data_IF_496485682089
#
_entry.id   IF_496485682089
#
_cell.length_a   1.000
_cell.length_b   1.000
_cell.length_c   1.000
_cell.angle_alpha   90.00
_cell.angle_beta   90.00
_cell.angle_gamma   90.00
#
_symmetry.space_group_name_H-M   'P 1'
#
loop_
_entity.id
_entity.type
_entity.pdbx_description
1 polymer ?
#
# COMPACT_ATOMS: atom_id res chain seq x y z
N UNK A 1 -29.97 4.96 -12.09
CA UNK A 1 -29.34 4.01 -11.75
C UNK A 1 -29.56 3.97 -10.01
N UNK A 2 -29.66 3.30 -9.13
CA UNK A 2 -30.30 3.24 -7.86
C UNK A 2 -29.25 4.06 -7.08
N UNK A 3 -29.58 4.86 -5.73
CA UNK A 3 -28.97 4.71 -4.62
C UNK A 3 -28.24 4.30 -3.44
N UNK A 4 -28.67 2.58 -4.09
CA UNK A 4 -27.69 1.80 -3.74
C UNK A 4 -26.42 1.76 -4.51
N UNK A 5 -25.88 2.13 -5.46
CA UNK A 5 -24.82 1.78 -5.79
C UNK A 5 -23.79 3.07 -4.70
N UNK A 6 -24.24 4.26 -4.48
CA UNK A 6 -23.68 5.13 -4.13
C UNK A 6 -23.55 4.59 -3.03
N UNK A 7 -24.57 4.33 -1.90
CA UNK A 7 -24.98 3.82 -0.58
C UNK A 7 -23.27 2.71 -0.62
N UNK A 8 -23.26 2.07 -1.66
CA UNK A 8 -22.06 0.64 -1.75
C UNK A 8 -20.74 1.47 -1.76
N UNK A 9 -20.27 1.97 -2.41
CA UNK A 9 -18.84 2.98 -2.08
C UNK A 9 -18.53 3.42 -1.36
N UNK A 10 -19.26 3.92 -0.38
CA UNK A 10 -19.65 4.91 1.05
C UNK A 10 -19.80 3.75 2.14
N UNK A 11 -20.70 2.85 1.79
CA UNK A 11 -20.35 1.76 2.81
C UNK A 11 -19.49 0.73 2.49
N UNK A 12 -18.35 0.80 1.81
CA UNK A 12 -17.49 -0.02 2.00
C UNK A 12 -16.38 0.45 2.38
N UNK A 13 -16.21 2.09 1.94
CA UNK A 13 -15.13 2.78 2.53
C UNK A 13 -15.10 2.92 4.20
N UNK A 14 -16.75 3.02 4.76
CA UNK A 14 -16.79 3.28 6.34
C UNK A 14 -16.80 1.86 6.70
N UNK A 15 -17.43 0.95 6.08
CA UNK A 15 -16.70 -0.82 6.30
C UNK A 15 -15.19 -1.29 6.76
N UNK A 16 -14.22 -0.38 5.89
CA UNK A 16 -12.93 -0.32 5.38
C UNK A 16 -12.21 0.70 6.50
N UNK A 17 -13.21 1.43 6.95
CA UNK A 17 -12.82 2.47 8.04
C UNK A 17 -12.98 1.46 9.62
N UNK A 18 -13.57 1.26 9.57
CA UNK A 18 -14.57 -0.09 10.92
C UNK A 18 -13.53 -1.08 10.86
N UNK A 19 -13.08 -2.24 10.00
CA UNK A 19 -12.41 -2.81 10.06
C UNK A 19 -10.63 -2.67 10.52
N UNK A 20 -10.45 -1.40 10.43
CA UNK A 20 -8.80 -0.65 10.77
C UNK A 20 -9.19 -0.58 12.35
N UNK A 21 -10.54 -0.37 13.05
CA UNK A 21 -11.01 -0.48 14.19
C UNK A 21 -11.40 -1.99 14.92
N UNK A 22 -11.21 -2.88 14.50
CA UNK A 22 -11.58 -3.80 14.93
C UNK A 22 -11.03 -4.63 15.60
N UNK A 23 -11.06 -4.95 16.80
CA UNK A 23 -10.24 -5.17 17.95
C UNK A 23 -9.56 -6.51 17.79
N UNK A 24 -8.30 -6.38 17.03
CA UNK A 24 -7.09 -7.41 17.30
C UNK A 24 -6.43 -7.57 18.99
N UNK A 25 -6.33 -8.63 18.98
CA UNK A 25 -5.47 -8.61 20.75
C UNK A 25 -3.81 -8.43 19.84
N UNK A 26 -3.13 -8.24 21.11
CA UNK A 26 -1.79 -7.77 20.80
C UNK A 26 -1.00 -9.13 20.30
N UNK A 27 -0.26 -8.90 18.88
CA UNK A 27 0.78 -10.25 18.61
C UNK A 27 1.92 -9.91 19.55
N UNK A 28 2.18 -11.00 20.00
CA UNK A 28 3.13 -11.42 20.42
C UNK A 28 4.21 -12.19 19.40
N UNK A 29 5.51 -11.51 19.23
CA UNK A 29 6.66 -12.24 18.06
C UNK A 29 7.62 -12.33 18.85
N UNK A 30 8.31 -13.78 18.70
CA UNK A 30 9.67 -14.24 19.19
C UNK A 30 10.29 -14.02 17.90
N UNK A 31 11.17 -13.79 17.98
CA UNK A 31 12.59 -13.93 16.74
C UNK A 31 13.99 -14.13 17.29
N UNK A 32 14.30 -15.48 17.15
CA UNK A 32 15.26 -16.33 17.08
C UNK A 32 16.12 -15.45 16.16
N UNK A 33 17.45 -15.09 16.43
CA UNK A 33 18.53 -15.02 15.71
C UNK A 33 19.78 -15.73 16.07
N UNK A 34 21.09 -16.09 14.89
CA UNK A 34 21.81 -14.84 14.56
C UNK A 34 21.94 -15.11 12.83
N UNK A 35 22.20 -14.16 12.19
CA UNK A 35 22.70 -14.18 10.70
C UNK A 35 21.53 -14.00 10.18
N UNK A 36 20.83 -13.26 9.59
CA UNK A 36 20.30 -12.92 8.81
C UNK A 36 21.26 -11.99 7.22
N UNK A 37 21.96 -12.48 6.96
CA UNK A 37 22.55 -12.52 5.66
C UNK A 37 22.07 -13.45 4.55
N UNK A 38 20.93 -12.81 3.49
CA UNK A 38 21.21 -13.26 2.42
C UNK A 38 20.41 -12.29 1.35
N UNK A 39 21.31 -12.76 0.38
CA UNK A 39 21.46 -11.47 -0.75
C UNK A 39 20.27 -12.38 -1.76
N UNK A 40 20.08 -11.12 -2.88
CA UNK A 40 19.02 -11.12 -3.88
C UNK A 40 19.29 -12.27 -5.18
N UNK A 41 19.23 -13.88 -4.97
CA UNK A 41 19.06 -14.25 -6.22
C UNK A 41 17.69 -14.67 -6.58
N UNK A 42 17.39 -14.13 -7.74
CA UNK A 42 16.37 -15.06 -8.63
C UNK A 42 16.60 -15.69 -10.19
N UNK A 43 17.11 -16.70 -10.66
CA UNK A 43 16.37 -17.46 -11.87
C UNK A 43 17.82 -19.09 -11.85
N UNK A 44 17.75 -20.16 -12.27
CA UNK A 44 16.61 -20.36 -12.53
C UNK A 44 16.39 -22.07 -12.85
N UNK A 45 15.29 -22.49 -13.64
CA UNK A 45 14.42 -23.71 -13.39
C UNK A 45 15.62 -25.06 -14.05
N UNK A 46 15.85 -25.78 -13.86
CA UNK A 46 15.41 -27.55 -14.49
C UNK A 46 15.75 -28.80 -13.56
N UNK A 47 14.19 -29.70 -13.92
CA UNK A 47 14.49 -31.07 -14.12
C UNK A 47 14.37 -31.95 -12.18
N UNK A 48 13.57 -32.73 -12.01
CA UNK A 48 12.57 -33.63 -12.17
C UNK A 48 13.36 -34.99 -11.66
N UNK A 49 12.76 -35.28 -10.83
CA UNK A 49 12.17 -37.00 -10.58
C UNK A 49 13.20 -37.81 -9.25
N UNK A 50 12.04 -38.03 -8.08
CA UNK A 50 12.27 -39.15 -7.44
C UNK A 50 13.01 -39.26 -5.90
N UNK A 51 12.21 -39.65 -5.14
CA UNK A 51 12.63 -40.10 -3.63
C UNK A 51 12.95 -41.54 -3.89
N UNK A 52 13.06 -42.25 -3.11
CA UNK A 52 14.05 -42.40 -1.46
C UNK A 52 14.90 -43.10 -1.55
N UNK A 53 15.63 -43.43 -0.60
CA UNK A 53 16.17 -44.88 0.56
C UNK A 53 17.08 -44.34 1.16
N UNK A 54 16.91 -44.74 2.49
CA UNK A 54 17.25 -45.69 3.68
C UNK A 54 19.16 -45.49 3.78
N UNK A 55 19.54 -44.37 5.11
CA UNK A 55 20.19 -45.08 6.49
C UNK A 55 21.75 -45.62 6.05
N UNK A 56 23.12 -44.75 6.09
CA UNK A 56 24.08 -45.96 6.49
C UNK A 56 24.48 -45.38 7.57
N UNK A 57 24.82 -45.69 9.04
CA UNK A 57 26.04 -44.77 10.33
C UNK A 57 27.13 -45.67 9.89
N UNK A 58 28.34 -44.59 9.97
CA UNK A 58 29.06 -45.23 10.98
C UNK A 58 29.85 -44.26 12.29
N UNK A 59 29.50 -45.14 13.10
CA UNK A 59 30.82 -45.17 14.38
C UNK A 59 31.95 -43.53 14.42
N UNK A 60 31.15 -43.67 16.22
CA UNK A 60 32.40 -43.38 17.02
C UNK A 60 33.42 -42.92 17.04
N UNK A 61 34.07 -41.53 17.13
CA UNK A 61 35.82 -41.16 18.10
C UNK A 61 35.69 -40.27 18.61
N UNK A 62 35.64 -40.16 19.98
CA UNK A 62 35.55 -39.69 21.19
C UNK A 62 37.09 -38.45 20.98
N UNK A 63 36.18 -36.93 20.85
CA UNK A 63 37.42 -36.23 22.26
C UNK A 63 37.13 -34.80 21.87
N UNK A 64 35.97 -34.43 22.50
CA UNK A 64 35.22 -33.25 22.46
C UNK A 64 36.26 -32.53 24.28
N UNK A 65 37.12 -31.10 24.14
CA UNK A 65 37.40 -30.37 25.02
C UNK A 65 36.02 -30.04 25.39
N UNK A 66 35.96 -29.15 26.81
CA UNK A 66 34.83 -28.88 27.61
C UNK A 66 34.39 -27.20 26.55
N UNK A 67 33.37 -27.40 25.84
CA UNK A 67 32.44 -26.24 25.37
C UNK A 67 32.48 -25.26 26.24
N UNK A 68 32.56 -24.31 26.64
CA UNK A 68 32.32 -23.12 27.17
C UNK A 68 30.96 -22.64 27.05
N UNK A 69 29.85 -22.85 27.55
CA UNK A 69 28.50 -22.29 27.31
C UNK A 69 28.52 -20.97 27.43
N UNK A 70 28.70 -20.77 26.11
CA UNK A 70 28.43 -19.37 25.23
C UNK A 70 27.02 -18.97 25.45
N UNK A 71 26.58 -18.07 26.70
CA UNK A 71 25.34 -18.16 26.85
C UNK A 71 24.64 -17.34 25.77
N UNK A 72 23.39 -17.46 25.28
CA UNK A 72 22.66 -17.30 24.25
C UNK A 72 22.40 -15.66 24.87
N UNK A 73 22.81 -14.85 23.36
CA UNK A 73 22.13 -13.55 23.83
C UNK A 73 20.56 -13.50 24.01
N UNK A 74 20.21 -12.48 24.68
CA UNK A 74 19.33 -11.87 25.66
C UNK A 74 18.01 -12.15 24.34
N UNK A 75 17.05 -12.86 24.73
CA UNK A 75 16.07 -12.51 23.87
C UNK A 75 15.56 -11.27 24.27
N UNK A 76 15.38 -10.37 23.46
CA UNK A 76 14.66 -8.86 23.55
C UNK A 76 13.25 -9.53 23.35
N UNK A 77 11.88 -9.65 23.86
CA UNK A 77 10.64 -9.64 23.28
C UNK A 77 10.23 -8.29 23.15
N UNK A 78 9.54 -7.80 22.10
CA UNK A 78 9.22 -6.35 21.70
C UNK A 78 7.50 -6.61 21.41
N UNK A 79 6.96 -5.77 22.06
CA UNK A 79 5.50 -5.79 22.22
C UNK A 79 4.72 -4.91 20.97
N UNK A 80 4.17 -4.72 20.01
CA UNK A 80 3.74 -3.94 19.51
C UNK A 80 2.76 -3.24 20.13
N UNK A 81 2.24 -2.25 20.23
CA UNK A 81 1.19 -1.74 21.07
C UNK A 81 0.55 -0.90 19.52
N UNK A 82 -0.92 -0.94 19.47
CA UNK A 82 -1.95 -0.87 18.69
C UNK A 82 -2.03 1.07 18.92
N UNK A 83 -2.19 2.13 17.52
CA UNK A 83 -2.28 3.48 17.80
C UNK A 83 -3.40 4.13 18.86
N UNK A 84 -4.38 2.96 18.89
CA UNK A 84 -5.44 3.11 19.77
C UNK A 84 -5.40 2.99 21.06
N UNK A 85 -4.55 1.84 20.89
CA UNK A 85 -4.09 1.66 22.77
C UNK A 85 -2.59 2.42 23.73
N UNK A 86 -2.28 3.30 22.12
CA UNK A 86 -0.64 4.40 23.06
C UNK A 86 -1.56 5.29 24.36
N UNK A 87 -0.53 5.79 25.12
CA UNK A 87 -0.72 6.10 26.06
C UNK A 87 0.03 7.40 25.54
N UNK A 88 0.03 8.97 26.29
CA UNK A 88 0.41 9.87 26.26
C UNK A 88 1.64 9.89 26.73
N UNK A 89 3.01 10.39 26.61
CA UNK A 89 4.23 10.48 27.05
C UNK A 89 4.68 11.28 27.78
N UNK A 90 5.07 10.41 29.06
CA UNK A 90 5.06 11.11 30.38
C UNK A 90 6.66 12.10 29.66
N UNK A 91 6.64 13.58 29.96
CA UNK A 91 7.48 14.63 29.77
C UNK A 91 7.48 14.83 28.60
N UNK A 92 6.59 15.01 28.03
CA UNK A 92 7.00 15.07 26.00
C UNK A 92 7.89 16.41 25.74
N UNK A 93 8.27 17.11 26.52
CA UNK A 93 8.98 18.54 25.82
C UNK A 93 10.55 18.11 26.23
N UNK A 94 11.01 17.06 27.02
CA UNK A 94 12.11 16.96 27.22
C UNK A 94 12.22 15.67 26.31
N UNK A 95 11.50 14.94 26.09
CA UNK A 95 11.57 13.78 25.38
C UNK A 95 11.58 14.51 23.54
N UNK A 96 10.85 15.08 23.37
CA UNK A 96 10.88 15.61 21.92
C UNK A 96 12.33 16.10 21.76
N UNK A 97 13.30 17.10 22.86
CA UNK A 97 14.68 17.57 22.51
C UNK A 97 15.02 16.24 22.55
N UNK A 98 15.16 15.10 22.97
CA UNK A 98 15.83 14.44 22.82
C UNK A 98 15.85 13.77 21.96
N UNK A 99 14.69 13.79 21.44
CA UNK A 99 13.88 12.38 20.03
C UNK A 99 15.20 12.15 19.01
N UNK A 100 15.91 13.41 18.13
CA UNK A 100 16.07 12.98 17.01
C UNK A 100 17.72 12.72 17.33
N UNK A 101 18.10 12.64 18.91
CA UNK A 101 19.27 12.14 19.17
C UNK A 101 19.50 10.78 19.17
N UNK A 102 17.96 10.47 19.56
CA UNK A 102 17.87 8.38 20.12
C UNK A 102 17.09 7.70 18.88
N UNK A 103 17.01 8.43 17.69
CA UNK A 103 16.19 8.16 16.81
C UNK A 103 17.39 8.24 15.93
N UNK A 104 18.61 8.93 15.67
CA UNK A 104 20.03 8.65 14.91
C UNK A 104 20.83 7.55 15.79
N UNK A 105 20.55 7.15 16.76
CA UNK A 105 20.94 6.02 17.83
C UNK A 105 22.09 5.12 16.64
N UNK A 106 23.55 4.42 17.34
CA UNK A 106 24.01 3.19 16.85
C UNK A 106 23.28 2.03 17.50
N UNK A 107 22.43 2.05 18.91
CA UNK A 107 21.86 1.37 19.30
C UNK A 107 20.37 0.86 18.93
N UNK A 108 20.03 -0.16 18.45
CA UNK A 108 18.96 -0.57 17.75
C UNK A 108 17.71 -0.58 18.51
N UNK A 109 17.68 -0.70 19.94
CA UNK A 109 17.08 -0.33 20.95
C UNK A 109 16.41 0.86 21.28
N UNK A 110 17.62 1.69 21.19
CA UNK A 110 17.16 3.35 21.59
C UNK A 110 16.94 3.62 20.28
N UNK A 111 17.31 3.66 18.85
CA UNK A 111 16.51 4.00 17.78
C UNK A 111 14.28 3.42 17.72
N UNK A 112 14.35 2.20 18.56
CA UNK A 112 13.16 1.21 18.55
C UNK A 112 12.25 1.92 19.28
N UNK A 113 12.86 3.33 20.87
CA UNK A 113 11.94 3.53 21.75
C UNK A 113 11.56 4.55 20.98
N UNK A 114 13.29 5.50 20.55
CA UNK A 114 12.74 6.35 19.97
C UNK A 114 11.45 6.57 18.78
N UNK A 115 11.49 5.43 18.14
CA UNK A 115 10.26 5.49 17.04
C UNK A 115 8.79 4.98 17.84
N UNK A 116 8.79 4.41 18.74
CA UNK A 116 7.35 4.54 20.18
C UNK A 116 7.19 5.84 20.53
N UNK A 117 8.24 6.78 20.58
CA UNK A 117 7.92 8.10 21.24
C UNK A 117 7.63 8.99 20.04
N UNK A 118 8.13 9.06 18.98
CA UNK A 118 7.13 9.46 17.23
C UNK A 118 6.07 9.10 17.20
N UNK A 119 5.37 7.84 17.84
CA UNK A 119 3.90 7.58 17.79
C UNK A 119 3.37 8.38 18.56
N UNK A 120 3.64 8.33 20.14
CA UNK A 120 3.09 8.91 21.07
C UNK A 120 2.82 10.27 20.81
N UNK A 121 3.97 10.86 20.73
CA UNK A 121 4.41 12.26 20.29
C UNK A 121 3.27 12.97 19.01
N UNK A 122 3.17 11.84 18.00
CA UNK A 122 2.56 12.08 17.12
C UNK A 122 1.12 12.32 16.93
N UNK A 123 0.42 11.16 17.65
CA UNK A 123 -0.80 11.50 18.60
C UNK A 123 -1.35 12.04 19.72
N UNK A 124 -0.40 12.74 20.54
CA UNK A 124 -0.97 13.45 21.88
C UNK A 124 0.02 14.82 21.72
N UNK A 125 1.06 14.80 21.04
CA UNK A 125 1.79 16.32 21.10
C UNK A 125 2.41 16.43 19.74
N UNK A 126 1.17 17.07 18.80
CA UNK A 126 1.47 16.89 17.05
C UNK A 126 2.08 18.30 17.00
N UNK A 127 1.51 19.36 17.45
CA UNK A 127 2.02 21.07 17.63
C UNK A 127 3.96 20.80 17.43
N UNK A 128 3.92 20.35 18.51
CA UNK A 128 5.67 20.56 18.74
C UNK A 128 5.78 20.08 18.02
N UNK A 129 6.15 18.84 17.40
CA UNK A 129 6.82 17.90 16.84
C UNK A 129 6.98 18.35 15.26
N UNK A 130 6.17 18.83 14.43
CA UNK A 130 5.63 20.13 13.43
C UNK A 130 6.64 20.69 13.10
N UNK A 131 7.72 21.44 14.11
CA UNK A 131 8.75 21.92 13.49
C UNK A 131 9.90 21.29 13.17
N UNK A 132 9.54 19.69 13.33
CA UNK A 132 10.91 19.08 13.54
C UNK A 132 10.60 18.46 12.56
N UNK A 133 9.66 17.63 12.02
CA UNK A 133 8.98 16.91 11.44
C UNK A 133 9.16 16.09 10.20
N UNK A 134 10.36 16.89 9.28
CA UNK A 134 11.06 16.90 8.02
C UNK A 134 11.91 15.49 8.79
N UNK A 135 12.87 16.40 10.14
CA UNK A 135 14.29 15.44 10.38
C UNK A 135 13.82 14.01 11.13
N UNK A 136 12.61 14.25 11.34
CA UNK A 136 12.11 13.30 11.90
C UNK A 136 11.64 11.85 11.10
N UNK A 137 11.32 12.51 9.90
CA UNK A 137 10.56 11.80 8.82
C UNK A 137 12.05 10.81 8.39
N UNK A 138 12.83 11.81 8.02
CA UNK A 138 14.18 11.35 7.69
C UNK A 138 14.75 10.17 7.89
N UNK A 139 14.29 10.10 9.50
CA UNK A 139 14.97 9.23 10.76
C UNK A 139 14.12 8.03 10.75
N UNK A 140 12.78 8.59 10.34
CA UNK A 140 11.87 7.16 10.43
C UNK A 140 12.04 6.27 9.04
N UNK A 141 12.56 7.30 7.72
CA UNK A 141 13.15 6.40 6.76
C UNK A 141 14.51 5.81 6.54
N UNK A 142 15.28 6.17 7.72
CA UNK A 142 16.33 5.92 8.22
C UNK A 142 16.31 4.15 8.54
N UNK A 143 15.29 4.10 9.52
CA UNK A 143 14.53 2.11 10.50
C UNK A 143 13.94 2.26 9.57
N UNK A 144 12.88 2.19 8.40
CA UNK A 144 12.41 1.84 7.37
C UNK A 144 13.68 0.96 6.49
N UNK A 145 14.98 1.54 6.18
CA UNK A 145 15.58 0.67 5.67
C UNK A 145 16.60 -0.15 6.63
N UNK A 146 16.35 -0.36 7.91
CA UNK A 146 17.00 -1.34 8.73
C UNK A 146 16.53 -2.80 8.14
N UNK A 147 17.42 -3.65 8.42
CA UNK A 147 17.26 -5.38 7.90
C UNK A 147 16.48 -5.69 9.28
N UNK A 148 16.77 -5.45 10.35
CA UNK A 148 15.83 -5.81 11.70
C UNK A 148 14.61 -5.32 11.72
N UNK A 149 13.47 -6.66 11.46
CA UNK A 149 12.49 -6.50 10.82
C UNK A 149 11.36 -5.84 12.29
N UNK A 150 11.65 -6.04 13.66
CA UNK A 150 11.63 -4.96 14.75
C UNK A 150 11.31 -3.89 14.16
N UNK A 151 12.57 -3.20 14.31
CA UNK A 151 12.84 -1.56 13.91
C UNK A 151 11.42 -1.14 12.86
N UNK A 152 11.83 -2.06 11.73
CA UNK A 152 11.00 -2.07 10.70
C UNK A 152 9.72 -1.83 10.85
N UNK A 153 9.29 -3.11 11.56
CA UNK A 153 7.81 -2.73 11.27
C UNK A 153 7.13 -2.04 12.59
N UNK A 154 8.30 -1.17 13.88
CA UNK A 154 7.71 -0.13 14.60
C UNK A 154 7.91 1.59 13.42
N UNK A 155 8.59 0.92 12.35
CA UNK A 155 9.00 2.25 11.65
C UNK A 155 7.68 2.48 10.80
N UNK A 156 6.85 0.97 10.55
CA UNK A 156 5.57 1.19 9.63
C UNK A 156 4.80 1.61 10.42
N UNK A 157 4.82 1.38 11.58
CA UNK A 157 3.54 1.88 12.79
C UNK A 157 3.56 3.37 12.68
N UNK A 158 4.65 3.75 13.22
CA UNK A 158 5.31 5.53 13.20
C UNK A 158 4.70 6.00 11.84
N UNK A 159 4.82 5.59 10.53
CA UNK A 159 4.55 5.93 9.15
C UNK A 159 3.23 6.38 9.22
N UNK A 160 2.39 5.49 9.91
CA UNK A 160 0.54 5.69 10.00
C UNK A 160 -0.01 6.37 10.56
N UNK A 161 0.71 6.93 12.12
CA UNK A 161 0.74 7.37 12.99
C UNK A 161 1.11 9.22 12.63
N UNK A 162 2.28 9.34 12.21
CA UNK A 162 2.41 10.51 11.65
C UNK A 162 1.80 10.66 9.68
N UNK A 163 1.15 10.07 8.96
CA UNK A 163 0.52 10.25 8.04
C UNK A 163 -0.35 10.47 8.67
N UNK A 164 -1.42 9.77 9.86
CA UNK A 164 -2.95 10.41 10.74
C UNK A 164 -2.84 11.63 11.19
N UNK A 165 -1.66 12.06 11.73
CA UNK A 165 -1.35 13.30 12.68
C UNK A 165 -1.16 15.05 11.88
N UNK A 166 -0.37 14.44 10.63
CA UNK A 166 -0.02 15.59 10.02
C UNK A 166 -0.59 15.84 8.62
N UNK A 167 -1.26 14.41 7.99
CA UNK A 167 -1.89 14.36 6.67
C UNK A 167 -1.29 15.25 5.43
N UNK A 168 -1.56 16.61 4.81
CA UNK A 168 -1.27 16.74 3.50
C UNK A 168 0.23 17.27 3.93
N UNK A 169 0.53 17.77 4.86
CA UNK A 169 1.61 18.41 5.62
C UNK A 169 2.91 17.76 5.39
N UNK A 170 2.64 15.83 5.47
CA UNK A 170 3.59 14.82 5.00
C UNK A 170 4.18 15.11 3.56
N UNK A 171 2.95 15.48 2.90
CA UNK A 171 3.32 15.33 1.06
C UNK A 171 4.85 15.91 0.63
N UNK A 172 5.43 17.02 1.06
CA UNK A 172 6.30 18.21 1.02
C UNK A 172 7.67 16.48 1.22
N UNK A 173 7.43 15.37 2.51
CA UNK A 173 8.28 14.38 2.83
C UNK A 173 8.07 13.11 2.57
N UNK A 174 7.51 12.93 1.89
CA UNK A 174 6.72 11.38 1.46
C UNK A 174 6.88 10.66 1.13
N UNK A 175 7.81 11.21 -0.37
CA UNK A 175 8.52 10.33 -1.24
C UNK A 175 9.29 9.74 -0.80
N UNK A 176 10.39 9.58 0.21
CA UNK A 176 11.77 8.55 0.53
C UNK A 176 10.46 7.52 1.40
N UNK A 177 9.23 7.64 2.25
CA UNK A 177 8.63 7.13 3.02
C UNK A 177 8.18 6.41 1.94
N UNK A 178 7.26 6.82 1.13
CA UNK A 178 6.59 5.90 0.39
C UNK A 178 7.02 4.86 -0.56
N UNK A 179 8.42 5.61 -1.42
CA UNK A 179 9.26 3.62 -1.79
C UNK A 179 9.25 3.09 -0.77
N UNK A 180 9.96 3.16 0.07
CA UNK A 180 10.23 2.10 1.88
C UNK A 180 8.47 1.67 1.76
N UNK A 181 8.16 2.13 1.88
CA UNK A 181 6.67 1.65 2.04
C UNK A 181 5.98 0.25 1.34
N UNK A 182 5.83 0.71 -0.50
CA UNK A 182 5.75 -0.11 -0.91
C UNK A 182 6.97 -1.21 -1.10
N UNK A 183 8.08 -0.87 -0.76
CA UNK A 183 9.51 -2.29 -0.88
C UNK A 183 8.81 -2.97 0.26
N UNK A 184 8.88 -2.66 1.46
CA UNK A 184 8.05 -3.14 2.16
C UNK A 184 6.88 -3.95 2.23
N UNK A 185 5.89 -3.59 1.93
CA UNK A 185 5.02 -4.59 1.27
C UNK A 185 5.00 -5.05 -0.30
N UNK A 186 6.30 -5.35 -0.19
CA UNK A 186 6.56 -6.45 -1.99
C UNK A 186 7.37 -7.15 -1.04
N UNK A 187 7.77 -7.59 -0.01
CA UNK A 187 9.07 -8.47 1.22
C UNK A 187 7.87 -10.02 1.61
N UNK A 188 9.17 -10.69 1.37
CA UNK A 188 8.89 -11.99 2.15
C UNK A 188 7.75 -12.29 3.61
N UNK A 189 8.83 -11.46 4.20
CA UNK A 189 8.01 -11.52 5.83
C UNK A 189 6.91 -10.96 5.86
N UNK A 190 5.99 -12.29 6.14
CA UNK A 190 4.49 -11.71 6.03
C UNK A 190 4.28 -10.57 7.38
N UNK A 191 4.56 -10.84 8.51
CA UNK A 191 4.55 -9.60 9.44
C UNK A 191 4.42 -8.26 9.45
N UNK A 192 5.89 -7.96 8.26
CA UNK A 192 6.38 -6.75 7.96
C UNK A 192 5.74 -6.21 6.65
N UNK A 193 5.16 -6.84 5.92
CA UNK A 193 4.50 -7.11 4.67
C UNK A 193 3.43 -6.54 4.86
N UNK A 194 2.49 -6.78 6.06
CA UNK A 194 1.12 -7.07 6.07
C UNK A 194 1.03 -5.79 7.00
N UNK A 195 1.88 -5.29 7.69
CA UNK A 195 1.80 -3.66 8.46
C UNK A 195 1.95 -2.93 7.63
N UNK A 196 3.21 -3.14 6.14
CA UNK A 196 3.37 -1.79 5.31
C UNK A 196 2.02 -1.24 4.93
N UNK A 197 1.47 -2.98 4.16
CA UNK A 197 0.23 -2.90 3.15
C UNK A 197 -0.74 -1.87 4.08
N UNK A 198 -1.19 -1.74 5.20
CA UNK A 198 -1.46 -1.31 6.58
C UNK A 198 -1.59 0.54 6.10
N UNK A 199 -0.02 0.88 5.86
CA UNK A 199 0.36 2.07 5.77
C UNK A 199 -0.03 2.44 4.83
N UNK A 200 0.75 2.11 3.13
CA UNK A 200 0.10 2.21 2.30
C UNK A 200 -1.36 2.49 2.30
N UNK A 201 -2.39 1.90 2.69
CA UNK A 201 -4.01 2.24 2.92
C UNK A 201 -3.94 3.24 3.96
N UNK A 202 -3.44 3.30 5.18
CA UNK A 202 -3.60 4.65 5.91
C UNK A 202 -3.08 6.02 4.82
N UNK A 203 -2.30 5.72 4.16
CA UNK A 203 -1.56 7.03 3.19
C UNK A 203 -2.72 7.34 2.40
N UNK A 204 -3.52 6.52 1.64
CA UNK A 204 -4.66 6.70 0.87
C UNK A 204 -5.78 7.11 1.63
N UNK A 205 -5.66 6.76 2.82
CA UNK A 205 -7.16 7.64 3.96
C UNK A 205 -6.47 8.91 4.14
N UNK A 206 -5.86 9.31 4.76
CA UNK A 206 -5.40 10.77 5.33
C UNK A 206 -5.39 11.67 4.91
N UNK A 207 -4.38 11.18 3.49
CA UNK A 207 -3.65 12.26 2.58
C UNK A 207 -4.58 13.16 2.00
N UNK A 208 -4.87 13.82 0.97
CA UNK A 208 -5.70 14.13 0.22
C UNK A 208 -5.43 13.81 -1.41
N UNK A 209 -6.70 12.96 -2.07
CA UNK A 209 -6.49 12.08 -2.79
C UNK A 209 -5.47 12.54 -4.21
N UNK A 210 -5.93 14.03 -4.57
CA UNK A 210 -5.45 13.92 -5.76
C UNK A 210 -3.84 14.63 -5.38
N UNK A 211 -3.08 15.04 -4.37
CA UNK A 211 -1.28 14.94 -4.23
C UNK A 211 -1.10 13.33 -4.16
N UNK A 212 -1.76 13.15 -3.24
CA UNK A 212 -1.61 11.18 -3.06
C UNK A 212 -1.79 10.43 -4.37
N UNK A 213 -2.20 11.12 -5.35
CA UNK A 213 -2.01 10.15 -6.51
C UNK A 213 -1.15 10.78 -7.45
N UNK A 214 -0.95 11.82 -7.39
CA UNK A 214 0.65 12.31 -8.07
C UNK A 214 1.93 11.76 -7.40
N UNK A 215 1.47 11.74 -6.33
CA UNK A 215 2.84 10.55 -6.06
C UNK A 215 2.87 9.56 -5.99
N UNK A 216 1.94 8.61 -6.42
CA UNK A 216 1.76 7.43 -6.53
C UNK A 216 2.23 7.14 -8.50
N UNK A 217 2.03 8.69 -8.80
CA UNK A 217 2.38 7.67 -10.95
C UNK A 217 3.64 7.21 -11.30
N UNK A 218 4.58 7.53 -10.71
CA UNK A 218 5.54 6.87 -10.94
C UNK A 218 6.03 5.17 -10.35
N UNK A 219 5.13 5.30 -9.55
CA UNK A 219 5.24 3.76 -9.32
C UNK A 219 4.49 2.47 -10.03
N UNK A 220 3.25 2.85 -10.59
CA UNK A 220 2.16 2.13 -11.70
C UNK A 220 2.94 1.81 -13.23
N UNK A 221 3.89 2.21 -13.03
CA UNK A 221 5.58 2.25 -14.17
C UNK A 221 6.51 1.21 -13.74
N UNK A 222 6.94 0.96 -12.58
CA UNK A 222 7.70 0.44 -11.68
C UNK A 222 8.65 -0.69 -12.34
N UNK A 223 9.92 -1.27 -12.71
CA UNK A 223 10.29 -2.24 -13.27
C UNK A 223 9.58 -3.18 -12.75
N UNK A 224 9.66 -3.70 -11.18
CA UNK A 224 9.14 -4.85 -10.62
C UNK A 224 7.92 -4.74 -10.23
N UNK A 225 7.26 -6.07 -10.58
CA UNK A 225 5.93 -6.21 -10.81
C UNK A 225 4.68 -5.90 -9.55
N UNK A 226 5.40 -6.79 -8.47
CA UNK A 226 4.91 -6.53 -7.06
C UNK A 226 4.97 -4.65 -6.53
N UNK A 227 5.51 -3.89 -6.97
CA UNK A 227 5.52 -2.68 -6.58
C UNK A 227 4.32 -2.17 -7.66
N UNK A 228 4.33 -2.08 -8.91
CA UNK A 228 2.92 -1.83 -9.53
C UNK A 228 1.79 -2.52 -9.07
N UNK A 229 1.92 -3.82 -8.72
CA UNK A 229 0.51 -3.81 -7.72
C UNK A 229 0.16 -2.71 -6.90
N UNK A 230 0.66 -2.97 -5.81
CA UNK A 230 0.47 -2.12 -4.50
C UNK A 230 0.70 -0.87 -5.01
N UNK A 231 1.15 0.15 -5.89
CA UNK A 231 0.97 0.96 -6.10
C UNK A 231 -0.67 1.50 -7.39
N UNK A 232 -0.98 0.32 -8.26
CA UNK A 232 -2.55 0.36 -8.71
C UNK A 232 -3.34 -0.10 -7.96
N UNK A 233 -2.91 -0.98 -6.33
CA UNK A 233 -4.09 -0.40 -5.68
C UNK A 233 -4.46 0.66 -4.77
N UNK A 234 -2.88 1.39 -4.18
CA UNK A 234 -3.30 2.53 -3.88
C UNK A 234 -4.31 3.63 -4.83
N UNK A 235 -3.25 4.23 -5.86
CA UNK A 235 -4.22 4.74 -7.03
C UNK A 235 -5.79 4.68 -7.19
N UNK A 236 -6.23 3.50 -7.06
CA UNK A 236 -7.46 3.33 -7.04
C UNK A 236 -8.12 3.58 -6.09
N UNK A 237 -7.67 3.29 -4.70
CA UNK A 237 -8.02 3.55 -3.96
C UNK A 237 -8.37 5.51 -3.67
N UNK A 238 -6.86 6.10 -4.11
CA UNK A 238 -7.36 7.51 -4.40
C UNK A 238 -8.09 8.13 -4.83
N UNK A 239 -8.25 7.41 -6.58
CA UNK A 239 -9.40 8.17 -7.40
C UNK A 239 -11.00 7.57 -7.07
N UNK A 240 -10.83 6.73 -6.22
CA UNK A 240 -12.37 6.14 -5.67
C UNK A 240 -12.70 7.27 -4.38
N UNK A 241 -11.96 7.50 -4.01
CA UNK A 241 -11.83 8.95 -2.86
C UNK A 241 -12.04 10.36 -3.40
N UNK A 242 -12.04 10.29 -4.84
CA UNK A 242 -11.87 12.03 -5.28
C UNK A 242 -14.05 12.13 -5.34
N UNK A 243 -13.99 10.41 -5.89
CA UNK A 243 -16.19 10.68 -5.96
C UNK A 243 -15.69 11.24 -7.76
N UNK A 244 -17.27 11.02 -8.27
CA UNK A 244 -17.76 11.82 -9.49
C UNK A 244 -17.06 12.90 -9.93
N UNK A 245 -17.45 13.85 -9.07
CA UNK A 245 -16.70 15.40 -9.21
C UNK A 245 -15.58 15.90 -10.01
N UNK A 246 -14.84 14.86 -8.49
CA UNK A 246 -13.19 15.03 -8.45
C UNK A 246 -12.79 14.32 -9.53
N UNK A 247 -12.85 13.01 -10.14
CA UNK A 247 -12.50 12.27 -11.20
C UNK A 247 -13.05 12.98 -12.45
N UNK A 248 -14.09 13.97 -12.26
CA UNK A 248 -14.29 15.00 -13.50
C UNK A 248 -13.23 15.92 -13.45
N UNK A 249 -13.04 16.48 -12.19
CA UNK A 249 -12.35 17.70 -12.37
C UNK A 249 -10.29 16.90 -12.63
N UNK A 250 -10.01 15.90 -12.07
CA UNK A 250 -9.06 15.63 -12.71
C UNK A 250 -9.04 15.04 -13.71
N UNK A 251 -9.67 14.40 -14.79
CA UNK A 251 -10.41 14.30 -16.22
C UNK A 251 -9.82 12.63 -16.23
N UNK A 252 -11.09 12.08 -16.89
CA UNK A 252 -11.19 10.83 -17.37
C UNK A 252 -9.90 10.18 -18.02
N UNK A 253 -9.68 11.13 -19.35
CA UNK A 253 -8.89 10.49 -19.98
C UNK A 253 -7.30 10.20 -19.56
N UNK A 254 -6.85 11.10 -18.28
CA UNK A 254 -5.31 10.79 -17.87
C UNK A 254 -5.90 9.31 -16.98
N UNK A 255 -6.80 9.44 -16.24
CA UNK A 255 -7.20 8.02 -15.38
C UNK A 255 -7.34 6.69 -15.88
N UNK A 256 -8.23 6.68 -17.56
CA UNK A 256 -8.71 5.66 -17.92
C UNK A 256 -6.66 5.11 -18.53
N UNK A 257 -6.07 6.37 -18.94
CA UNK A 257 -5.12 5.97 -19.54
C UNK A 257 -3.90 5.26 -18.67
N UNK A 258 -4.23 6.00 -17.00
CA UNK A 258 -3.48 5.10 -15.61
C UNK A 258 -3.89 3.69 -15.47
N UNK A 259 -5.35 3.04 -15.61
CA UNK A 259 -6.25 1.88 -15.86
C UNK A 259 -5.99 1.06 -16.36
N UNK A 260 -6.22 1.75 -17.84
CA UNK A 260 -5.40 0.88 -19.15
C UNK A 260 -3.62 0.20 -18.61
N UNK A 261 -3.26 0.73 -18.38
CA UNK A 261 -1.65 0.73 -18.39
C UNK A 261 -1.59 -0.84 -17.63
N UNK A 262 -2.68 -0.73 -16.50
CA UNK A 262 -2.32 -2.21 -15.45
C UNK A 262 -3.13 -2.88 -15.93
N UNK A 263 -4.16 -3.20 -16.98
CA UNK A 263 -5.15 -4.16 -17.47
C UNK A 263 -4.03 -5.56 -17.76
N UNK A 264 -3.13 -5.46 -18.12
CA UNK A 264 -2.23 -6.34 -18.69
C UNK A 264 -0.96 -6.70 -18.01
N UNK A 265 -0.96 -6.12 -16.50
CA UNK A 265 -0.19 -6.89 -15.77
C UNK A 265 0.07 -8.39 -15.39
N UNK A 266 1.44 -8.42 -14.99
CA UNK A 266 2.27 -9.52 -14.65
C UNK A 266 0.62 -10.11 -13.02
N UNK A 267 0.72 -8.95 -12.16
CA UNK A 267 0.28 -9.45 -11.27
C UNK A 267 -1.65 -9.30 -10.59
N UNK A 268 -1.98 -10.64 -10.57
CA UNK A 268 -3.55 -10.17 -10.60
C UNK A 268 -4.12 -9.16 -9.50
N UNK A 269 -3.27 -8.97 -8.49
CA UNK A 269 -3.69 -7.45 -7.89
C UNK A 269 -3.90 -6.43 -8.59
N UNK A 270 -2.57 -5.92 -9.34
CA UNK A 270 -2.91 -4.96 -10.18
C UNK A 270 -3.98 -5.12 -11.24
N UNK A 271 -4.08 -5.87 -12.02
CA UNK A 271 -5.20 -5.95 -12.85
C UNK A 271 -6.69 -5.70 -12.47
N UNK A 272 -6.91 -6.42 -11.27
CA UNK A 272 -7.83 -6.52 -10.41
C UNK A 272 -8.43 -4.79 -9.99
N UNK A 273 -7.34 -3.62 -9.26
CA UNK A 273 -7.32 -2.61 -9.00
C UNK A 273 -7.69 -2.04 -10.58
N UNK A 274 -7.46 -2.06 -11.76
CA UNK A 274 -7.51 -1.42 -12.95
C UNK A 274 -8.83 -1.54 -13.23
N UNK A 275 -9.36 -3.09 -13.34
CA UNK A 275 -10.46 -3.36 -13.54
C UNK A 275 -11.33 -2.42 -13.04
N UNK A 276 -11.44 -2.37 -11.70
CA UNK A 276 -12.37 -1.58 -10.67
C UNK A 276 -12.54 0.09 -11.13
N UNK A 277 -11.19 0.23 -11.25
CA UNK A 277 -11.21 1.65 -11.81
C UNK A 277 -11.71 1.99 -12.99
N UNK A 278 -11.73 1.12 -13.93
CA UNK A 278 -12.32 1.33 -15.69
C UNK A 278 -13.66 0.84 -15.24
N UNK A 279 -14.31 0.25 -14.43
CA UNK A 279 -15.91 0.33 -13.78
C UNK A 279 -16.32 1.35 -13.57
N UNK A 280 -15.68 1.93 -12.57
CA UNK A 280 -15.77 3.48 -11.99
C UNK A 280 -15.74 4.47 -12.75
N UNK A 281 -14.69 4.77 -13.64
CA UNK A 281 -14.74 5.36 -14.79
C UNK A 281 -16.11 5.41 -15.98
N UNK A 282 -16.34 4.28 -16.30
CA UNK A 282 -16.95 3.92 -17.57
C UNK A 282 -18.47 4.39 -16.42
N UNK A 283 -18.66 4.35 -15.37
CA UNK A 283 -20.09 4.79 -14.53
C UNK A 283 -20.26 6.65 -14.50
N UNK A 284 -19.51 6.94 -14.31
CA UNK A 284 -19.10 8.54 -14.24
C UNK A 284 -18.88 9.04 -15.47
N UNK A 285 -18.51 8.28 -16.64
CA UNK A 285 -18.52 8.86 -18.17
C UNK A 285 -20.52 8.66 -18.22
N UNK A 286 -21.04 7.33 -17.88
CA UNK A 286 -22.37 7.65 -18.56
C UNK A 286 -23.23 8.69 -17.75
N UNK A 287 -22.91 9.05 -16.42
CA UNK A 287 -23.93 10.00 -15.60
C UNK A 287 -23.31 11.39 -16.13
N UNK A 288 -22.37 11.91 -16.64
CA UNK A 288 -21.79 13.11 -17.04
C UNK A 288 -21.80 13.36 -18.61
N UNK A 289 -22.24 12.36 -19.41
CA UNK A 289 -22.88 12.43 -20.98
C UNK A 289 -24.20 12.72 -20.60
N UNK A 290 -24.67 14.09 -21.96
CA UNK A 290 -25.35 14.46 -21.57
C UNK A 290 -27.35 13.78 -22.23
N UNK A 291 -26.50 12.55 -22.91
CA UNK A 291 -27.60 11.97 -23.83
C UNK A 291 -28.38 11.32 -23.16
N UNK A 292 -28.79 10.55 -21.86
CA UNK A 292 -29.31 9.25 -20.90
C UNK A 292 -30.29 10.64 -20.43
N UNK A 293 -31.02 11.05 -20.92
CA UNK A 293 -32.49 11.77 -20.87
C UNK A 293 -33.44 10.41 -20.53
N UNK A 294 -34.10 9.64 -19.79
CA UNK A 294 -35.20 8.62 -20.17
C UNK A 294 -36.62 9.13 -20.67
N UNK A 295 -36.08 9.30 -21.85
CA UNK A 295 -37.56 10.59 -22.26
C UNK A 295 -37.22 10.26 -23.92
N UNK A 296 -36.99 8.81 -24.44
CA UNK A 296 -37.81 8.41 -26.04
C UNK A 296 -38.22 7.32 -26.31
N UNK A 297 -39.53 6.94 -25.96
CA UNK A 297 -40.53 6.40 -26.37
C UNK A 297 -40.72 6.96 -27.19
N UNK A 298 -40.82 6.22 -28.98
CA UNK A 298 -42.02 6.50 -29.85
C UNK A 298 -40.95 6.81 -31.39
N UNK A 299 -40.78 5.89 -32.02
CA UNK A 299 -41.04 6.61 -34.03
C UNK A 299 -39.28 6.56 -34.25
N UNK A 300 -39.51 5.82 -35.64
CA UNK A 300 -39.56 5.37 -36.50
C UNK A 300 -38.70 4.67 -36.90
N UNK A 301 -39.00 3.09 -38.26
CA UNK A 301 -37.83 2.84 -38.85
C UNK A 301 -37.63 3.89 -40.11
N UNK A 302 -36.03 3.49 -40.07
CA UNK A 302 -35.48 3.89 -41.87
C UNK A 302 -34.22 3.09 -42.08
N UNK A 303 -34.30 1.98 -43.05
CA UNK A 303 -33.15 1.59 -43.14
C UNK A 303 -31.84 2.65 -43.74
N UNK A 304 -30.63 2.66 -43.14
CA UNK A 304 -29.64 2.67 -43.30
C UNK A 304 -28.44 2.05 -43.32
N UNK A 305 -27.47 0.58 -44.51
CA UNK A 305 -26.83 -0.07 -44.29
C UNK A 305 -25.29 0.34 -43.43
N UNK A 306 -25.66 -0.34 -42.25
CA UNK A 306 -23.66 -0.75 -41.80
C UNK A 306 -22.74 0.91 -41.18
N UNK A 307 -22.94 1.59 -40.62
CA UNK A 307 -21.93 1.79 -39.92
C UNK A 307 -23.14 2.12 -38.17
N UNK A 308 -22.83 1.15 -37.41
CA UNK A 308 -23.21 1.09 -35.99
C UNK A 308 -22.53 2.29 -35.47
N UNK A 309 -23.92 3.17 -34.60
CA UNK A 309 -23.62 4.23 -33.95
C UNK A 309 -22.61 3.98 -33.30
N UNK A 310 -21.23 4.56 -33.33
CA UNK A 310 -20.08 3.79 -32.49
C UNK A 310 -20.78 4.64 -30.64
N UNK A 311 -20.72 3.66 -29.45
CA UNK A 311 -21.05 3.72 -28.39
C UNK A 311 -20.16 4.48 -28.02
N UNK A 312 -21.17 6.01 -27.53
CA UNK A 312 -19.73 7.37 -27.10
C UNK A 312 -18.74 6.69 -26.27
N UNK A 313 -18.89 5.64 -25.47
CA UNK A 313 -17.64 4.98 -24.36
C UNK A 313 -16.89 4.29 -25.25
N UNK A 314 -17.05 3.84 -26.40
CA UNK A 314 -16.39 2.93 -27.29
C UNK A 314 -15.37 4.72 -28.10
N UNK A 315 -15.89 5.58 -28.53
CA UNK A 315 -15.46 6.46 -29.24
C UNK A 315 -14.30 7.17 -27.96
N UNK A 316 -14.68 7.61 -26.91
CA UNK A 316 -13.93 7.90 -25.96
C UNK A 316 -12.77 7.00 -25.15
N UNK A 317 -12.76 5.59 -25.72
CA UNK A 317 -11.63 4.79 -25.51
C UNK A 317 -10.67 4.93 -26.34
N UNK A 318 -11.35 4.86 -27.53
CA UNK A 318 -10.55 4.95 -28.87
C UNK A 318 -9.84 6.25 -29.08
N UNK A 319 -10.29 7.19 -29.03
CA UNK A 319 -9.68 8.70 -28.90
C UNK A 319 -8.35 8.65 -27.54
N UNK A 320 -8.38 7.93 -26.62
CA UNK A 320 -7.73 7.85 -25.34
C UNK A 320 -6.73 7.50 -25.20
N UNK A 321 -7.16 6.05 -25.70
CA UNK A 321 -6.04 4.69 -25.90
C UNK A 321 -5.57 4.33 -27.20
N UNK A 322 -4.78 3.74 -27.58
CA UNK A 322 -4.50 2.58 -28.33
C UNK A 322 -5.51 1.88 -28.75
N UNK A 323 -5.41 1.39 -29.98
CA UNK A 323 -6.73 0.54 -30.72
C UNK A 323 -6.77 -0.94 -29.44
N UNK A 324 -5.21 -1.13 -29.06
CA UNK A 324 -5.49 -2.69 -28.23
C UNK A 324 -5.93 -2.37 -26.97
N UNK A 325 -5.30 -1.55 -26.37
CA UNK A 325 -5.89 -0.92 -25.14
C UNK A 325 -7.11 -1.07 -24.90
N UNK A 326 -7.64 0.07 -25.74
CA UNK A 326 -9.21 0.16 -25.94
C UNK A 326 -10.17 -0.90 -26.00
N UNK A 327 -9.85 -1.92 -26.95
CA UNK A 327 -10.48 -3.28 -27.31
C UNK A 327 -10.58 -4.03 -25.27
N UNK A 328 -9.04 -3.94 -24.59
CA UNK A 328 -9.04 -4.31 -23.40
C UNK A 328 -9.97 -3.62 -22.40
N UNK A 329 -10.10 -2.06 -22.24
CA UNK A 329 -10.92 -1.62 -21.29
C UNK A 329 -12.35 -2.09 -21.79
N UNK A 330 -12.59 -2.08 -23.05
CA UNK A 330 -13.57 -2.55 -23.56
C UNK A 330 -14.64 -3.85 -23.14
N UNK A 331 -13.61 -4.68 -22.94
CA UNK A 331 -14.22 -6.08 -23.03
C UNK A 331 -14.03 -6.18 -21.23
N UNK A 332 -13.80 -4.86 -20.50
CA UNK A 332 -13.82 -5.19 -18.94
C UNK A 332 -15.85 -4.95 -18.80
N UNK A 333 -15.82 -3.01 -19.48
CA UNK A 333 -17.11 -3.06 -19.41
C UNK A 333 -18.42 -3.42 -19.85
N UNK A 334 -17.55 -4.46 -21.04
CA UNK A 334 -19.40 -5.11 -21.43
C UNK A 334 -19.55 -6.40 -20.35
N UNK A 335 -18.52 -7.05 -19.76
CA UNK A 335 -19.17 -8.21 -18.60
C UNK A 335 -19.69 -7.20 -17.64
N UNK A 336 -19.44 -6.39 -17.24
CA UNK A 336 -19.68 -5.53 -15.62
C UNK A 336 -21.16 -5.08 -16.15
N UNK A 337 -21.84 -5.13 -17.13
CA UNK A 337 -23.15 -4.71 -17.95
C UNK A 337 -24.17 -6.16 -17.28
#
# INVERSE_FOLDING_TARGET
MSETALRNVNAVLLSERRSISAKKAPMKVVLTGPNDENLDVCRGKVGRLQAPVASVKPKSNSNAPMEAQVAAPPVVEIEYILSEDLKPLEEPDVNLETLLTRLDSKDWLTVLDGLNHVRQLALFHSSPMRHILNNVVTLVVKALKNPRSALCKTAIMASVDLLKAYQDDMLEVLDPMLLQLLLKATQDKRFVCEEAEKALFGMTMWLSPYPALEKLRPYVSHRNPRIRAKAATCVYKCVSRLGVDGMNQYGLEPLIQIAAAQLNDQLPEAREAARKLVVDLHAVYKQSSPLVSPVAKVAEEADVESSQPSDPWEAFCLSSLNPLTAQAVLRVTCVAN
#
